data_IF_814852854397
#
_entry.id   IF_814852854397
#
_cell.length_a   1.000
_cell.length_b   1.000
_cell.length_c   1.000
_cell.angle_alpha   90.00
_cell.angle_beta   90.00
_cell.angle_gamma   90.00
#
_symmetry.space_group_name_H-M   'P 1'
#
loop_
_entity.id
_entity.type
_entity.pdbx_description
1 polymer ?
#
# COMPACT_ATOMS: atom_id res chain seq x y z
N UNK A 1 4.25 9.34 -35.61
CA UNK A 1 4.04 9.94 -34.05
C UNK A 1 2.16 9.82 -34.14
N UNK A 2 2.34 8.88 -33.09
CA UNK A 2 0.55 8.67 -32.60
C UNK A 2 0.04 10.18 -32.08
N UNK A 3 -0.62 10.34 -32.76
CA UNK A 3 -1.22 11.84 -31.99
C UNK A 3 -2.12 11.79 -31.09
N UNK A 4 -2.11 11.85 -29.63
CA UNK A 4 -2.95 11.64 -28.18
C UNK A 4 -3.85 12.78 -28.48
N UNK A 5 -5.12 12.74 -28.98
CA UNK A 5 -6.13 13.72 -29.62
C UNK A 5 -6.60 14.14 -28.10
N UNK A 6 -6.59 13.49 -26.84
CA UNK A 6 -6.85 13.60 -25.35
C UNK A 6 -5.93 15.17 -24.59
N UNK A 7 -4.94 15.27 -25.11
CA UNK A 7 -3.93 16.26 -24.60
C UNK A 7 -4.68 17.68 -24.95
N UNK A 8 -5.29 17.98 -24.31
CA UNK A 8 -6.12 19.11 -24.78
C UNK A 8 -5.24 20.65 -24.22
N UNK A 9 -5.42 21.76 -24.48
CA UNK A 9 -4.71 23.05 -24.07
C UNK A 9 -4.89 23.40 -23.12
N UNK A 10 -5.77 22.79 -22.51
CA UNK A 10 -6.63 23.10 -20.58
C UNK A 10 -5.68 21.91 -19.70
N UNK A 11 -5.23 20.97 -20.37
CA UNK A 11 -4.50 19.96 -19.38
C UNK A 11 -2.62 20.59 -19.70
N UNK A 12 -2.31 20.47 -20.70
CA UNK A 12 -1.37 21.12 -20.90
C UNK A 12 -1.22 22.82 -20.08
N UNK A 13 -2.28 23.46 -19.95
CA UNK A 13 -2.65 24.84 -19.28
C UNK A 13 -2.04 24.27 -17.72
N UNK A 14 -2.65 23.34 -17.14
CA UNK A 14 -2.74 23.20 -15.98
C UNK A 14 -1.82 22.29 -15.60
N UNK A 15 -0.69 21.30 -16.17
CA UNK A 15 0.66 20.86 -16.12
C UNK A 15 1.77 22.32 -15.99
N UNK A 16 1.39 22.93 -16.87
CA UNK A 16 1.99 24.46 -16.82
C UNK A 16 2.10 25.06 -15.25
N UNK A 17 0.61 25.33 -14.27
CA UNK A 17 0.48 25.84 -13.19
C UNK A 17 1.30 24.33 -12.53
N UNK A 18 1.12 23.35 -12.22
CA UNK A 18 1.76 22.12 -11.60
C UNK A 18 3.20 22.25 -11.49
N UNK A 19 4.07 22.08 -12.68
CA UNK A 19 5.59 22.29 -12.80
C UNK A 19 6.06 23.54 -12.37
N UNK A 20 4.94 24.62 -12.69
CA UNK A 20 5.47 26.00 -11.36
C UNK A 20 5.45 26.23 -10.13
N UNK A 21 4.45 25.16 -9.50
CA UNK A 21 4.60 24.53 -8.24
C UNK A 21 5.78 23.94 -7.78
N UNK A 22 6.09 23.03 -8.23
CA UNK A 22 7.43 22.09 -8.53
C UNK A 22 8.83 23.44 -8.34
N UNK A 23 8.93 24.13 -9.76
CA UNK A 23 9.60 25.34 -9.59
C UNK A 23 9.84 25.58 -7.97
N UNK A 24 8.59 26.65 -7.35
CA UNK A 24 8.98 27.14 -6.63
C UNK A 24 8.95 26.57 -4.93
N UNK A 25 8.87 24.69 -5.35
CA UNK A 25 9.38 24.10 -4.00
C UNK A 25 10.61 23.97 -4.03
N UNK A 26 10.97 23.64 -5.42
CA UNK A 26 12.77 23.59 -5.55
C UNK A 26 13.60 24.54 -5.39
N UNK A 27 13.21 25.76 -5.82
CA UNK A 27 14.20 27.02 -5.70
C UNK A 27 13.62 27.25 -3.97
N UNK A 28 12.89 27.07 -2.73
CA UNK A 28 12.53 27.39 -1.77
C UNK A 28 14.06 26.40 -1.17
N UNK A 29 13.71 25.26 -1.72
CA UNK A 29 15.07 23.97 -0.82
C UNK A 29 16.16 24.13 -1.21
N UNK A 30 16.45 24.81 -2.71
CA UNK A 30 17.64 25.70 -2.83
C UNK A 30 18.11 26.80 -2.20
N UNK A 31 17.72 27.78 -1.84
CA UNK A 31 17.77 28.35 -1.29
C UNK A 31 18.29 28.30 0.40
N UNK A 32 17.00 26.98 1.10
CA UNK A 32 17.13 26.29 2.22
C UNK A 32 18.93 25.52 2.96
N UNK A 33 18.96 24.98 1.38
CA UNK A 33 20.50 24.11 1.81
C UNK A 33 21.49 25.45 0.99
N UNK A 34 21.57 26.25 0.78
CA UNK A 34 22.20 27.30 0.26
C UNK A 34 22.86 28.32 1.69
N UNK A 35 21.22 28.46 2.42
CA UNK A 35 21.84 28.93 3.89
C UNK A 35 21.61 29.04 5.09
N UNK A 36 20.74 28.01 5.40
CA UNK A 36 20.41 27.27 6.36
C UNK A 36 21.51 25.76 6.66
N UNK A 37 21.91 25.29 5.43
CA UNK A 37 22.40 23.90 5.88
C UNK A 37 23.74 23.68 5.38
N UNK A 38 24.75 24.88 5.70
CA UNK A 38 26.20 24.73 5.32
C UNK A 38 26.95 23.47 5.80
N UNK A 39 25.82 22.35 6.51
CA UNK A 39 27.19 21.14 5.77
C UNK A 39 26.25 20.44 4.71
N UNK A 40 25.50 21.14 3.99
CA UNK A 40 24.94 20.64 2.89
C UNK A 40 25.54 20.99 1.58
N UNK A 41 26.45 21.83 2.11
CA UNK A 41 27.34 22.33 0.80
C UNK A 41 28.65 21.28 0.39
N UNK A 42 28.47 20.02 1.36
CA UNK A 42 29.41 19.14 1.21
C UNK A 42 29.04 18.11 -0.22
N UNK A 43 30.27 17.99 -0.70
CA UNK A 43 30.43 17.44 -2.67
C UNK A 43 29.59 16.17 -2.27
N UNK A 44 28.74 16.34 -3.74
CA UNK A 44 28.16 15.20 -3.94
C UNK A 44 29.16 14.35 -4.47
N UNK A 45 29.51 13.33 -4.01
CA UNK A 45 30.67 12.55 -4.99
C UNK A 45 30.61 11.69 -5.83
N UNK A 46 28.99 11.72 -5.65
CA UNK A 46 28.56 11.02 -7.27
C UNK A 46 28.47 12.07 -8.30
N UNK A 47 28.50 13.19 -8.20
CA UNK A 47 28.60 14.15 -9.56
C UNK A 47 29.79 15.16 -9.56
N UNK A 48 31.09 14.73 -9.19
CA UNK A 48 32.09 15.38 -10.00
C UNK A 48 32.28 16.60 -8.73
N UNK A 49 32.03 16.55 -7.31
CA UNK A 49 32.37 17.93 -6.19
C UNK A 49 31.21 18.97 -6.35
N UNK A 50 30.09 18.63 -7.01
CA UNK A 50 29.40 20.10 -7.51
C UNK A 50 28.39 20.40 -5.78
N UNK A 51 28.43 21.60 -5.12
CA UNK A 51 27.75 21.73 -3.97
C UNK A 51 26.24 21.05 -4.34
N UNK A 52 25.51 20.65 -3.48
CA UNK A 52 23.66 20.40 -3.16
C UNK A 52 23.66 20.98 -3.97
N UNK A 53 23.19 22.45 -3.37
CA UNK A 53 22.23 23.43 -3.70
C UNK A 53 22.71 23.63 -5.31
N UNK A 54 23.75 23.66 -5.46
CA UNK A 54 23.54 23.94 -7.14
C UNK A 54 23.02 22.91 -8.10
N UNK A 55 22.94 21.51 -7.13
CA UNK A 55 22.29 20.45 -8.56
C UNK A 55 21.05 21.00 -8.11
N UNK A 56 20.34 21.56 -6.94
CA UNK A 56 18.38 21.51 -6.83
C UNK A 56 18.37 23.09 -7.56
N UNK A 57 19.62 24.25 -7.67
CA UNK A 57 19.16 25.05 -8.37
C UNK A 57 19.58 24.75 -10.16
N UNK A 58 19.66 23.57 -10.29
CA UNK A 58 19.76 23.31 -11.94
C UNK A 58 18.48 22.53 -11.80
N UNK A 59 18.08 21.47 -11.02
CA UNK A 59 16.21 21.15 -10.97
C UNK A 59 15.38 21.72 -10.91
N UNK A 60 15.87 22.94 -10.19
CA UNK A 60 14.30 24.35 -10.54
C UNK A 60 14.78 24.72 -11.68
N UNK A 61 15.78 25.02 -12.51
CA UNK A 61 15.60 25.72 -13.66
C UNK A 61 15.22 25.16 -14.82
N UNK A 62 15.54 23.55 -14.76
CA UNK A 62 14.74 22.67 -15.67
C UNK A 62 13.63 22.48 -15.50
N UNK A 63 12.53 23.07 -13.90
CA UNK A 63 11.22 22.65 -14.00
C UNK A 63 10.35 23.95 -14.43
N UNK A 64 11.36 25.03 -14.14
CA UNK A 64 11.10 26.35 -14.55
C UNK A 64 10.79 26.39 -15.98
N UNK A 65 12.05 25.74 -17.07
CA UNK A 65 11.59 25.13 -18.71
C UNK A 65 11.08 24.60 -18.82
N UNK A 66 10.51 23.70 -18.46
CA UNK A 66 8.73 22.62 -18.62
C UNK A 66 7.70 23.60 -18.08
N UNK A 67 7.50 24.25 -16.88
CA UNK A 67 6.56 25.17 -16.67
C UNK A 67 6.40 25.85 -18.00
N UNK A 68 7.58 26.74 -18.17
CA UNK A 68 7.36 27.54 -19.49
C UNK A 68 7.21 26.89 -20.89
N UNK A 69 7.72 25.97 -21.33
CA UNK A 69 7.00 25.00 -22.38
C UNK A 69 5.32 24.79 -22.28
N UNK A 70 5.33 24.51 -21.54
CA UNK A 70 3.99 23.79 -21.07
C UNK A 70 3.09 25.35 -21.37
N UNK A 71 3.48 26.25 -20.60
CA UNK A 71 2.13 26.93 -21.12
C UNK A 71 2.36 28.02 -22.56
N UNK A 72 3.46 27.95 -23.09
CA UNK A 72 3.58 28.52 -24.52
C UNK A 72 3.35 27.17 -25.11
N UNK A 73 3.36 25.93 -25.05
CA UNK A 73 2.76 24.70 -26.09
C UNK A 73 0.90 24.67 -25.89
N UNK A 74 0.42 25.63 -24.93
CA UNK A 74 -1.49 25.64 -25.14
C UNK A 74 -1.90 26.02 -26.52
N UNK A 75 -1.09 26.63 -26.97
CA UNK A 75 -1.50 26.67 -28.63
C UNK A 75 -1.38 26.38 -30.00
N UNK A 76 -0.80 24.70 -29.23
CA UNK A 76 -0.11 24.10 -30.58
C UNK A 76 -0.48 22.25 -29.62
N UNK A 77 -1.39 21.96 -29.32
CA UNK A 77 -1.71 20.56 -28.12
C UNK A 77 -1.01 19.25 -29.03
N UNK A 78 -1.42 19.56 -30.33
CA UNK A 78 -0.98 18.21 -31.32
C UNK A 78 0.29 18.25 -31.17
N UNK A 79 1.42 18.99 -31.41
CA UNK A 79 2.88 19.35 -31.72
C UNK A 79 3.40 19.28 -30.19
N UNK A 80 2.80 19.19 -28.93
CA UNK A 80 3.37 19.33 -27.66
C UNK A 80 4.43 17.64 -27.43
N UNK A 81 5.68 18.09 -27.03
CA UNK A 81 6.11 17.12 -26.89
C UNK A 81 6.86 16.26 -25.38
N UNK A 82 6.06 16.92 -24.49
CA UNK A 82 6.84 17.03 -23.37
C UNK A 82 5.97 15.57 -22.86
N UNK A 83 6.04 14.45 -22.87
CA UNK A 83 4.85 13.29 -22.48
C UNK A 83 6.08 11.57 -21.97
N UNK A 84 5.51 11.05 -21.90
CA UNK A 84 6.30 10.01 -21.40
C UNK A 84 5.99 9.23 -22.72
N UNK A 85 7.15 8.50 -22.92
CA UNK A 85 7.53 7.56 -24.40
C UNK A 85 6.99 6.49 -24.43
N UNK A 86 6.70 5.45 -25.33
CA UNK A 86 6.11 4.39 -25.20
C UNK A 86 7.00 3.29 -24.89
N UNK A 87 8.17 3.14 -25.01
CA UNK A 87 9.20 2.60 -24.70
C UNK A 87 9.28 2.73 -23.10
N UNK A 88 8.69 3.29 -22.21
CA UNK A 88 8.58 3.48 -20.71
C UNK A 88 7.44 2.82 -20.32
N UNK A 89 6.20 3.52 -21.28
CA UNK A 89 5.18 3.34 -20.62
C UNK A 89 4.62 1.56 -20.60
N UNK A 90 5.22 0.99 -21.66
CA UNK A 90 5.18 -0.68 -21.68
C UNK A 90 5.79 -1.38 -21.26
N UNK A 91 6.80 -1.10 -20.83
CA UNK A 91 7.53 -2.16 -19.36
C UNK A 91 6.89 -1.85 -18.43
N UNK A 92 6.97 -0.44 -17.81
CA UNK A 92 5.60 0.02 -16.66
C UNK A 92 4.67 -0.94 -16.64
N UNK A 93 3.37 -1.01 -18.11
CA UNK A 93 2.59 -1.88 -17.82
C UNK A 93 2.66 -3.32 -17.87
N UNK A 94 3.46 -3.59 -18.77
CA UNK A 94 3.59 -5.14 -18.51
C UNK A 94 4.24 -6.00 -17.32
N UNK A 95 4.92 -5.14 -16.29
CA UNK A 95 5.73 -5.83 -15.06
C UNK A 95 4.59 -5.21 -13.77
N UNK A 96 4.26 -4.26 -13.94
CA UNK A 96 2.97 -3.54 -12.73
C UNK A 96 1.53 -4.01 -12.80
N UNK A 97 1.41 -4.65 -14.29
CA UNK A 97 0.02 -4.92 -14.39
C UNK A 97 0.38 -6.68 -13.67
N UNK A 98 1.35 -6.73 -13.71
CA UNK A 98 1.36 -8.53 -12.98
C UNK A 98 1.26 -8.43 -11.21
N UNK A 99 0.55 -8.90 -11.08
CA UNK A 99 -0.09 -9.22 -9.46
C UNK A 99 1.31 -9.79 -8.54
N UNK A 100 1.99 -10.59 -8.74
CA UNK A 100 3.13 -11.58 -8.22
C UNK A 100 4.24 -10.10 -8.75
N UNK A 101 4.42 -9.77 -9.35
CA UNK A 101 5.62 -8.63 -9.27
C UNK A 101 5.21 -7.21 -8.83
N UNK A 102 3.96 -6.71 -8.74
CA UNK A 102 3.81 -5.71 -7.76
C UNK A 102 3.53 -6.20 -6.51
N UNK A 103 2.64 -7.46 -6.30
CA UNK A 103 3.11 -7.80 -4.43
C UNK A 103 4.36 -8.04 -4.12
N UNK A 104 5.61 -8.52 -4.59
CA UNK A 104 6.81 -9.11 -4.49
C UNK A 104 7.63 -7.35 -4.54
N UNK A 105 7.37 -6.60 -5.35
CA UNK A 105 7.92 -5.17 -5.07
C UNK A 105 7.39 -5.06 -3.90
N UNK A 106 5.72 -4.95 -3.22
CA UNK A 106 5.71 -4.30 -2.68
C UNK A 106 6.15 -4.79 -1.14
N UNK A 107 6.54 -6.21 -0.95
CA UNK A 107 7.61 -6.88 0.07
C UNK A 107 9.14 -6.23 -0.02
N UNK A 108 9.49 -6.33 -1.27
CA UNK A 108 11.06 -5.59 -1.34
C UNK A 108 11.07 -4.13 -1.08
N UNK A 109 10.26 -3.15 -1.36
CA UNK A 109 10.01 -1.82 -0.96
C UNK A 109 9.90 -1.97 0.53
N UNK A 110 9.14 -2.57 1.48
CA UNK A 110 9.04 -2.53 2.61
C UNK A 110 10.33 -3.52 3.44
N UNK A 111 10.68 -4.26 3.01
CA UNK A 111 11.88 -4.92 2.98
C UNK A 111 13.31 -3.87 3.41
N UNK A 112 13.44 -3.10 2.12
CA UNK A 112 14.53 -2.11 1.90
C UNK A 112 13.95 -0.65 2.89
N UNK A 113 12.89 -0.42 2.99
CA UNK A 113 12.62 0.57 4.01
C UNK A 113 12.96 0.45 5.47
N UNK A 114 12.61 -0.49 5.85
CA UNK A 114 12.94 -1.16 7.26
C UNK A 114 14.41 -1.29 7.38
N UNK A 115 15.06 -1.77 6.33
CA UNK A 115 16.69 -1.82 6.50
C UNK A 115 17.48 -0.60 6.02
N UNK A 116 17.26 0.28 5.52
CA UNK A 116 17.82 1.35 4.56
C UNK A 116 17.15 2.74 5.45
N UNK A 117 16.35 2.64 6.79
CA UNK A 117 15.94 3.53 7.03
C UNK A 117 16.83 4.43 7.62
N UNK A 118 18.09 4.45 8.25
CA UNK A 118 19.11 5.48 8.47
C UNK A 118 19.03 6.66 7.40
N UNK A 119 18.59 5.95 6.20
CA UNK A 119 19.65 6.86 5.08
C UNK A 119 18.53 7.12 4.60
N UNK A 120 17.21 6.76 4.40
CA UNK A 120 15.77 7.04 3.55
C UNK A 120 15.40 8.08 4.74
N UNK A 121 15.48 8.10 5.85
CA UNK A 121 15.21 9.39 6.93
C UNK A 121 15.86 10.81 6.59
N UNK A 122 16.65 10.74 5.90
CA UNK A 122 17.64 12.33 5.88
C UNK A 122 16.58 12.85 5.04
N UNK A 123 16.94 14.62 5.44
CA UNK A 123 15.71 15.33 4.76
C UNK A 123 16.26 15.26 2.94
N UNK A 124 17.62 14.90 2.69
CA UNK A 124 17.77 15.26 1.06
C UNK A 124 17.31 14.09 0.29
N UNK A 125 17.59 12.70 1.30
CA UNK A 125 16.75 11.79 0.24
C UNK A 125 14.96 11.26 0.24
N UNK A 126 14.58 12.04 1.52
CA UNK A 126 12.76 12.28 1.54
C UNK A 126 12.96 13.59 0.47
N UNK A 127 13.41 14.55 0.70
CA UNK A 127 13.04 15.81 -0.48
C UNK A 127 13.33 14.80 -2.07
N UNK A 128 14.32 14.07 -2.40
CA UNK A 128 14.28 13.55 -3.64
C UNK A 128 13.42 12.21 -3.95
N UNK A 129 12.89 11.70 -3.41
CA UNK A 129 11.80 11.08 -3.53
C UNK A 129 10.17 11.57 -4.24
N UNK A 130 10.32 12.60 -2.81
CA UNK A 130 9.17 13.24 -3.21
C UNK A 130 9.30 14.27 -4.24
N UNK A 131 10.42 14.58 -4.42
CA UNK A 131 10.15 15.46 -5.92
C UNK A 131 9.77 14.44 -7.24
N UNK A 132 11.05 13.57 -6.92
CA UNK A 132 10.58 12.01 -8.15
C UNK A 132 9.61 11.57 -8.32
N UNK A 133 8.63 11.20 -7.83
CA UNK A 133 7.36 11.09 -7.42
C UNK A 133 6.39 11.97 -8.35
N UNK A 134 6.70 13.62 -7.65
CA UNK A 134 5.70 14.26 -8.22
C UNK A 134 6.00 14.64 -9.21
N UNK A 135 7.52 14.39 -10.09
CA UNK A 135 7.52 14.64 -11.46
C UNK A 135 7.23 13.80 -11.91
N UNK A 136 7.18 12.35 -11.61
CA UNK A 136 6.85 11.06 -12.20
C UNK A 136 5.06 11.26 -12.36
N UNK A 137 4.56 11.75 -11.33
CA UNK A 137 3.13 11.78 -11.44
C UNK A 137 2.54 12.75 -12.68
N UNK A 138 3.63 14.24 -12.65
CA UNK A 138 3.11 15.31 -13.65
C UNK A 138 3.30 14.82 -15.52
N UNK A 139 4.48 14.12 -15.71
CA UNK A 139 4.35 13.36 -16.36
C UNK A 139 3.67 12.31 -17.19
N UNK A 140 3.16 11.50 -16.40
CA UNK A 140 2.26 10.57 -15.92
C UNK A 140 0.78 11.30 -16.40
N UNK A 141 0.51 12.44 -16.27
CA UNK A 141 -0.63 12.89 -16.58
C UNK A 141 -1.00 13.38 -18.11
N UNK A 142 0.19 13.61 -18.45
CA UNK A 142 0.28 14.13 -20.32
C UNK A 142 -0.60 12.50 -20.78
N UNK A 143 -0.41 11.09 -20.03
CA UNK A 143 -1.31 10.42 -20.81
C UNK A 143 -2.77 10.22 -20.30
N UNK A 144 -3.10 9.85 -21.10
CA UNK A 144 -4.74 9.61 -21.71
C UNK A 144 -5.44 8.85 -20.43
N UNK A 145 -4.75 7.48 -20.61
CA UNK A 145 -5.30 5.86 -19.48
C UNK A 145 -5.39 7.13 -18.01
N UNK A 146 -4.00 6.80 -17.69
CA UNK A 146 -3.23 7.33 -16.32
C UNK A 146 -4.04 8.10 -15.69
N UNK A 147 -4.32 9.32 -16.78
CA UNK A 147 -5.34 10.96 -16.42
C UNK A 147 -6.87 10.54 -15.82
N UNK A 148 -7.18 9.66 -16.60
CA UNK A 148 -8.44 8.84 -16.49
C UNK A 148 -8.78 8.10 -15.18
N UNK A 149 -7.46 7.62 -14.75
CA UNK A 149 -7.48 6.64 -13.14
C UNK A 149 -7.74 7.71 -12.18
N UNK A 150 -6.13 8.24 -12.16
CA UNK A 150 -5.51 8.72 -11.25
C UNK A 150 -6.41 10.52 -10.97
N UNK A 151 -6.57 10.96 -12.08
CA UNK A 151 -7.29 12.24 -11.84
C UNK A 151 -9.01 11.96 -11.50
N UNK A 152 -9.63 10.79 -11.31
CA UNK A 152 -11.42 10.67 -11.27
C UNK A 152 -11.20 11.29 -10.05
N UNK A 153 -12.29 12.43 -9.55
CA UNK A 153 -12.29 12.73 -8.13
C UNK A 153 -12.72 11.71 -7.00
N UNK A 154 -13.18 10.91 -7.41
CA UNK A 154 -13.24 10.52 -5.91
C UNK A 154 -11.33 9.39 -5.73
N UNK A 155 -10.76 9.37 -6.92
CA UNK A 155 -9.26 8.80 -6.80
C UNK A 155 -8.27 9.28 -6.16
N UNK A 156 -8.38 11.14 -6.50
CA UNK A 156 -7.86 12.42 -5.99
C UNK A 156 -7.22 12.65 -5.00
N UNK A 157 -8.55 12.10 -3.61
CA UNK A 157 -7.98 12.13 -2.45
C UNK A 157 -7.43 11.00 -1.72
N UNK A 158 -7.11 9.49 -2.48
CA UNK A 158 -6.53 8.45 -2.66
C UNK A 158 -5.24 8.83 -2.69
N UNK A 159 -4.72 9.64 -3.96
CA UNK A 159 -3.11 10.15 -4.12
C UNK A 159 -3.08 11.01 -3.19
N UNK A 160 -3.59 12.00 -2.79
CA UNK A 160 -2.90 12.90 -1.76
C UNK A 160 -2.48 11.84 -0.31
N UNK A 161 -3.96 11.43 0.08
CA UNK A 161 -3.14 10.38 1.27
C UNK A 161 -2.10 9.49 0.81
N UNK A 162 -1.72 8.89 -0.08
CA UNK A 162 -0.91 8.23 -0.52
C UNK A 162 0.55 9.09 0.01
N UNK A 163 0.43 10.39 -0.60
CA UNK A 163 1.28 11.32 -0.21
C UNK A 163 1.67 11.78 1.07
N UNK A 164 0.62 11.82 2.56
CA UNK A 164 0.31 12.44 3.92
C UNK A 164 1.02 11.25 4.45
N UNK A 165 0.53 9.63 4.19
CA UNK A 165 1.00 8.64 4.97
C UNK A 165 2.45 8.25 4.83
N UNK A 166 2.98 8.55 3.12
CA UNK A 166 4.44 8.57 3.20
C UNK A 166 5.14 9.63 4.36
N UNK A 167 4.40 10.97 4.15
CA UNK A 167 5.13 11.92 4.80
C UNK A 167 5.24 11.55 6.29
N UNK A 168 3.77 11.12 6.58
CA UNK A 168 3.69 10.91 8.29
C UNK A 168 4.53 9.43 9.00
N UNK A 169 4.73 8.80 7.81
CA UNK A 169 5.84 7.82 7.91
C UNK A 169 7.28 8.06 8.16
N UNK A 170 7.62 8.96 7.10
CA UNK A 170 9.01 9.57 6.93
C UNK A 170 8.95 9.98 8.28
N UNK A 171 8.42 11.17 9.26
CA UNK A 171 8.31 11.49 10.77
C UNK A 171 8.51 10.53 11.15
N UNK A 172 7.76 9.56 11.24
CA UNK A 172 7.91 8.47 12.27
C UNK A 172 9.30 7.85 12.03
N UNK A 173 9.98 7.26 11.18
CA UNK A 173 11.18 6.67 11.24
C UNK A 173 12.16 7.80 11.48
N UNK A 174 12.09 8.93 11.13
CA UNK A 174 12.91 9.76 11.32
C UNK A 174 13.08 10.12 12.91
N UNK A 175 11.89 10.43 13.68
CA UNK A 175 11.85 10.29 15.18
C UNK A 175 12.66 8.78 15.63
N UNK A 176 11.82 8.01 15.14
CA UNK A 176 12.81 6.62 15.72
C UNK A 176 13.99 6.02 15.84
N UNK A 177 14.62 6.89 14.54
CA UNK A 177 16.11 6.91 13.95
C UNK A 177 16.88 7.72 14.95
N UNK A 178 16.42 9.33 15.34
CA UNK A 178 17.39 9.82 16.18
C UNK A 178 17.13 9.33 17.64
N UNK A 179 15.73 9.05 18.13
CA UNK A 179 16.01 8.18 19.72
C UNK A 179 16.78 7.22 19.57
N UNK A 180 17.19 6.55 18.52
CA UNK A 180 17.22 5.25 18.93
C UNK A 180 19.09 5.65 18.99
N UNK A 181 19.82 6.76 18.27
CA UNK A 181 21.00 6.83 18.31
C UNK A 181 21.12 8.28 19.87
N UNK A 182 20.34 9.01 20.04
CA UNK A 182 20.16 9.39 21.51
C UNK A 182 20.14 8.43 22.61
N UNK A 183 19.72 7.40 22.45
CA UNK A 183 19.96 6.36 23.37
C UNK A 183 21.38 5.81 23.22
N UNK A 184 21.85 5.41 22.12
CA UNK A 184 23.36 4.87 22.01
C UNK A 184 24.16 5.95 22.72
N UNK A 185 23.89 7.58 22.78
CA UNK A 185 25.09 8.37 23.05
C UNK A 185 24.50 9.21 24.55
N UNK A 186 23.42 7.58 25.18
CA UNK A 186 22.86 8.00 26.65
C UNK A 186 22.48 9.22 27.13
N UNK A 187 21.56 9.97 25.66
CA UNK A 187 20.90 11.53 26.06
C UNK A 187 19.29 11.11 26.26
N UNK A 188 18.88 11.73 26.86
CA UNK A 188 17.20 11.72 26.76
C UNK A 188 16.45 11.89 25.50
N UNK A 189 15.53 11.20 25.54
CA UNK A 189 15.13 10.82 24.73
C UNK A 189 14.30 12.50 23.93
N UNK A 190 13.56 12.72 22.83
CA UNK A 190 13.11 13.88 22.65
C UNK A 190 12.00 13.98 23.06
N UNK A 191 10.68 13.14 23.20
CA UNK A 191 9.49 13.26 24.17
C UNK A 191 9.97 13.54 25.42
N UNK A 192 11.61 13.32 25.80
CA UNK A 192 11.74 13.34 27.63
C UNK A 192 12.23 14.82 27.81
N UNK A 193 12.75 15.72 27.02
CA UNK A 193 13.23 16.97 27.04
C UNK A 193 12.07 17.35 26.53
N UNK A 194 11.24 17.22 25.83
CA UNK A 194 10.09 17.89 25.59
C UNK A 194 9.05 17.28 26.24
N UNK A 195 8.75 17.76 27.34
CA UNK A 195 7.51 16.78 28.43
C UNK A 195 7.07 18.17 29.20
N UNK A 196 6.75 19.10 28.39
CA UNK A 196 5.57 20.22 28.99
C UNK A 196 4.18 19.73 28.86
N UNK A 197 3.58 19.87 30.00
CA UNK A 197 2.02 19.03 30.40
C UNK A 197 1.12 20.04 29.97
N UNK A 198 0.72 19.59 28.49
CA UNK A 198 -0.76 20.57 28.32
C UNK A 198 -1.94 19.73 28.82
N UNK A 199 -2.49 20.97 29.38
CA UNK A 199 -3.69 20.63 29.60
C UNK A 199 -5.40 20.23 28.44
N UNK A 200 -6.00 18.77 29.15
CA UNK A 200 -6.84 18.39 28.16
C UNK A 200 -7.96 19.65 27.77
N UNK A 201 -8.43 20.01 29.22
CA UNK A 201 -9.12 21.60 29.17
C UNK A 201 -8.40 22.47 29.54
N UNK A 202 -8.64 23.64 29.05
CA UNK A 202 -8.65 24.09 27.45
C UNK A 202 -7.91 23.59 26.18
N UNK A 203 -6.87 23.31 26.42
CA UNK A 203 -5.45 23.75 25.31
C UNK A 203 -6.13 22.62 24.28
N UNK A 204 -5.80 21.48 24.67
CA UNK A 204 -6.15 20.26 23.90
C UNK A 204 -7.41 20.70 22.97
N UNK A 205 -8.17 20.63 23.87
CA UNK A 205 -9.91 20.55 23.12
C UNK A 205 -10.02 22.06 22.41
N UNK A 206 -9.69 22.75 22.69
CA UNK A 206 -9.36 24.16 21.51
C UNK A 206 -8.15 23.96 20.66
N UNK A 207 -7.40 23.07 20.57
CA UNK A 207 -6.59 22.72 19.68
C UNK A 207 -7.02 21.49 18.67
N UNK A 208 -7.87 20.61 18.94
CA UNK A 208 -8.42 20.06 17.93
C UNK A 208 -9.81 20.29 17.31
N UNK A 209 -10.75 21.44 18.28
CA UNK A 209 -11.82 22.06 17.51
C UNK A 209 -11.32 23.23 16.60
N UNK A 210 -10.10 23.64 16.68
CA UNK A 210 -9.30 24.87 15.45
C UNK A 210 -8.99 23.31 14.34
N UNK A 211 -8.64 22.57 14.74
CA UNK A 211 -8.29 21.53 13.25
C UNK A 211 -9.77 20.83 12.69
N UNK A 212 -10.75 20.96 13.54
CA UNK A 212 -12.14 20.36 12.93
C UNK A 212 -12.18 21.00 12.21
N UNK A 213 -12.75 22.43 12.76
CA UNK A 213 -12.80 23.73 11.83
C UNK A 213 -12.30 23.89 10.64
N UNK A 214 -10.64 24.13 10.65
CA UNK A 214 -9.90 24.01 9.14
C UNK A 214 -10.01 23.06 8.23
N UNK A 215 -10.33 21.79 8.86
CA UNK A 215 -10.48 20.56 7.91
C UNK A 215 -12.13 20.54 7.30
N UNK A 216 -13.13 20.77 8.19
CA UNK A 216 -14.53 21.30 7.63
C UNK A 216 -14.59 22.34 6.93
N UNK A 217 -13.70 23.16 6.78
CA UNK A 217 -13.50 24.02 5.90
C UNK A 217 -13.11 23.22 4.43
N UNK A 218 -11.89 22.86 4.49
CA UNK A 218 -10.95 22.20 3.49
C UNK A 218 -11.98 21.19 2.68
N UNK A 219 -12.89 20.43 3.70
CA UNK A 219 -13.71 19.45 2.80
C UNK A 219 -15.14 19.88 2.05
N UNK A 220 -15.48 21.30 2.72
CA UNK A 220 -16.34 22.07 2.11
C UNK A 220 -15.98 22.51 0.62
N UNK A 221 -14.81 23.25 0.55
CA UNK A 221 -14.57 23.59 -0.10
C UNK A 221 -14.00 22.67 -1.56
N UNK A 222 -13.76 21.57 -1.15
CA UNK A 222 -13.46 20.37 -1.41
C UNK A 222 -14.58 19.86 -2.21
N UNK A 223 -15.38 19.79 -1.46
CA UNK A 223 -16.73 19.30 -2.23
C UNK A 223 -17.52 20.05 -3.21
N UNK A 224 -17.20 21.14 -3.43
CA UNK A 224 -17.76 22.53 -3.94
C UNK A 224 -17.08 22.72 -5.54
N UNK A 225 -15.97 22.58 -5.32
CA UNK A 225 -14.40 22.33 -6.07
C UNK A 225 -14.30 21.48 -7.31
N UNK A 226 -14.67 20.10 -6.26
CA UNK A 226 -14.44 18.61 -6.82
C UNK A 226 -15.97 17.86 -7.10
N UNK A 227 -16.16 17.89 -8.30
CA UNK A 227 -18.02 16.90 -8.39
C UNK A 227 -17.62 15.68 -8.21
N UNK A 228 -18.14 15.24 -7.37
CA UNK A 228 -18.49 13.44 -7.40
C UNK A 228 -18.67 13.62 -8.60
N UNK A 229 -18.11 11.87 -9.51
CA UNK A 229 -18.76 11.09 -10.09
C UNK A 229 -20.05 10.65 -10.06
N UNK A 230 -20.89 10.80 -10.86
CA UNK A 230 -22.63 10.07 -11.18
C UNK A 230 -21.69 8.95 -11.92
N UNK A 231 -22.56 7.85 -11.10
CA UNK A 231 -22.50 6.50 -12.24
C UNK A 231 -23.76 6.49 -13.07
N UNK A 232 -24.12 5.71 -14.17
CA UNK A 232 -25.37 5.53 -14.59
C UNK A 232 -26.26 5.31 -13.98
N UNK A 233 -27.65 6.10 -14.12
CA UNK A 233 -28.86 5.66 -13.43
C UNK A 233 -29.02 4.01 -13.08
N UNK A 234 -29.14 3.81 -11.72
CA UNK A 234 -29.47 2.35 -11.46
C UNK A 234 -30.32 1.67 -12.66
N UNK A 235 -30.06 0.23 -13.04
CA UNK A 235 -30.57 -0.35 -14.04
C UNK A 235 -30.51 -1.67 -13.56
N UNK A 236 -31.79 -2.61 -13.13
CA UNK A 236 -31.91 -4.06 -12.83
C UNK A 236 -30.93 -5.10 -14.10
N UNK A 237 -30.67 -5.12 -15.06
CA UNK A 237 -30.24 -5.31 -15.90
C UNK A 237 -28.50 -5.70 -16.15
N UNK A 238 -28.15 -4.14 -15.59
CA UNK A 238 -26.82 -3.96 -15.97
C UNK A 238 -26.22 -3.74 -14.69
N UNK A 239 -24.77 -3.84 -13.99
CA UNK A 239 -24.20 -3.16 -12.79
C UNK A 239 -23.08 -3.14 -13.55
N UNK A 240 -22.79 -1.63 -13.18
CA UNK A 240 -21.24 -1.16 -13.58
C UNK A 240 -19.90 -2.17 -13.55
N UNK A 241 -19.37 -1.75 -14.33
CA UNK A 241 -18.17 -2.75 -14.76
C UNK A 241 -16.90 -1.72 -14.93
N UNK A 242 -15.81 -1.97 -13.79
CA UNK A 242 -15.73 -2.83 -12.96
C UNK A 242 -16.47 -2.09 -11.69
N UNK A 243 -17.24 -2.74 -10.78
CA UNK A 243 -18.40 -2.35 -9.58
C UNK A 243 -17.15 -2.09 -8.51
N UNK A 244 -16.82 -1.55 -8.03
CA UNK A 244 -15.51 -0.67 -6.98
C UNK A 244 -16.58 -0.19 -5.48
N UNK A 245 -16.20 -0.59 -4.48
CA UNK A 245 -16.09 -0.10 -3.13
C UNK A 245 -15.58 1.29 -2.73
N UNK A 246 -16.20 2.19 -1.81
CA UNK A 246 -15.60 2.88 -1.92
C UNK A 246 -13.86 2.53 -1.12
N UNK A 247 -12.86 3.62 -1.52
CA UNK A 247 -11.29 3.19 -1.27
C UNK A 247 -11.07 2.41 -0.02
N UNK A 248 -11.59 2.64 1.04
CA UNK A 248 -11.15 2.84 2.35
C UNK A 248 -11.55 0.87 2.65
N UNK A 249 -12.44 0.27 1.90
CA UNK A 249 -12.93 -1.07 1.61
C UNK A 249 -12.32 -1.55 0.68
N UNK A 250 -11.62 -1.09 -0.63
CA UNK A 250 -11.37 -1.44 -1.54
C UNK A 250 -10.22 -2.90 -0.96
N UNK A 251 -9.51 -2.45 -0.17
CA UNK A 251 -8.53 -3.78 0.34
C UNK A 251 -9.54 -4.82 1.00
N UNK A 252 -10.31 -4.36 1.18
CA UNK A 252 -11.51 -5.97 1.62
C UNK A 252 -12.15 -6.63 0.41
N UNK A 253 -12.36 -5.76 -0.47
CA UNK A 253 -12.84 -6.15 -1.84
C UNK A 253 -11.75 -7.06 -2.55
N UNK A 254 -10.58 -6.67 -2.60
CA UNK A 254 -9.69 -7.54 -3.55
C UNK A 254 -9.23 -8.91 -2.66
N UNK A 255 -9.47 -8.57 -1.05
CA UNK A 255 -9.32 -10.23 -0.46
C UNK A 255 -10.39 -11.31 -0.81
N UNK A 256 -11.76 -10.53 -1.36
CA UNK A 256 -12.30 -11.78 -1.79
C UNK A 256 -12.19 -12.38 -3.07
N UNK A 257 -11.19 -11.93 -3.81
CA UNK A 257 -10.46 -12.87 -4.78
C UNK A 257 -9.90 -14.04 -4.21
N UNK A 258 -9.35 -13.86 -3.05
CA UNK A 258 -8.61 -14.72 -2.15
C UNK A 258 -9.27 -15.61 -0.98
N UNK A 259 -10.19 -15.27 -0.64
CA UNK A 259 -11.27 -15.66 0.48
C UNK A 259 -12.65 -15.49 0.51
N UNK A 260 -13.76 -16.31 0.82
CA UNK A 260 -15.32 -16.39 0.30
C UNK A 260 -15.66 -15.04 1.41
N UNK A 261 -16.78 -14.44 1.01
CA UNK A 261 -17.27 -13.13 1.93
C UNK A 261 -17.51 -13.12 3.15
N UNK A 262 -17.61 -14.31 4.00
CA UNK A 262 -18.02 -14.18 5.22
C UNK A 262 -16.47 -14.37 5.93
N UNK A 263 -15.44 -15.08 5.13
CA UNK A 263 -14.13 -15.24 5.82
C UNK A 263 -13.23 -13.41 5.15
N UNK A 264 -13.57 -13.13 4.57
CA UNK A 264 -12.84 -11.40 3.81
C UNK A 264 -13.27 -10.48 4.72
N UNK A 265 -15.26 -10.28 4.58
CA UNK A 265 -15.90 -9.23 5.04
C UNK A 265 -16.37 -9.50 6.39
N UNK A 266 -16.06 -10.60 7.14
CA UNK A 266 -16.12 -10.92 8.23
C UNK A 266 -15.38 -11.44 10.11
N UNK A 267 -14.81 -12.23 9.24
CA UNK A 267 -13.78 -12.73 10.28
C UNK A 267 -12.40 -12.22 10.42
N UNK A 268 -11.80 -12.00 9.04
CA UNK A 268 -10.67 -11.47 8.78
C UNK A 268 -10.48 -9.59 9.77
N UNK A 269 -11.49 -9.07 9.80
CA UNK A 269 -11.68 -7.96 10.00
C UNK A 269 -12.29 -8.22 11.73
N UNK A 270 -12.95 -8.91 12.09
CA UNK A 270 -13.06 -9.08 13.06
C UNK A 270 -11.99 -9.87 14.01
N UNK A 271 -11.01 -10.90 13.46
CA UNK A 271 -9.65 -10.93 14.08
C UNK A 271 -8.69 -9.40 14.06
N UNK A 272 -8.49 -8.95 13.29
CA UNK A 272 -7.80 -7.74 13.29
C UNK A 272 -8.36 -6.43 14.52
N UNK A 273 -9.93 -6.35 15.12
CA UNK A 273 -10.15 -5.66 15.96
C UNK A 273 -9.74 -6.75 17.35
N UNK A 274 -9.90 -7.88 17.12
CA UNK A 274 -9.60 -9.02 18.50
C UNK A 274 -8.17 -8.80 18.72
N UNK A 275 -7.43 -8.68 17.78
CA UNK A 275 -6.00 -8.75 18.02
C UNK A 275 -5.34 -7.25 18.07
N UNK A 276 -5.86 -6.15 18.05
CA UNK A 276 -6.11 -4.56 18.23
C UNK A 276 -6.32 -5.01 20.25
N UNK A 277 -7.24 -5.24 20.06
CA UNK A 277 -7.29 -5.72 21.43
C UNK A 277 -7.16 -6.55 22.68
N UNK A 278 -6.44 -7.23 22.04
CA UNK A 278 -5.67 -8.45 22.46
C UNK A 278 -3.93 -8.03 23.24
N UNK A 279 -3.53 -6.55 22.32
CA UNK A 279 -2.46 -6.13 22.66
C UNK A 279 -1.72 -5.84 23.86
N UNK A 280 -2.57 -5.03 24.88
CA UNK A 280 -2.00 -4.77 26.49
C UNK A 280 -1.93 -6.03 27.43
N UNK A 281 -2.64 -7.32 26.52
CA UNK A 281 -2.68 -8.40 27.63
C UNK A 281 -1.93 -9.18 26.96
N UNK A 282 -1.18 -9.12 25.67
CA UNK A 282 0.06 -10.19 25.08
C UNK A 282 1.02 -9.63 25.25
N UNK A 283 1.12 -8.12 25.34
CA UNK A 283 2.81 -7.61 25.41
C UNK A 283 3.41 -7.37 26.86
N UNK A 284 4.73 -8.26 26.67
CA UNK A 284 5.26 -8.31 27.88
C UNK A 284 6.36 -7.02 27.82
N UNK A 285 6.46 -5.81 27.43
CA UNK A 285 7.10 -4.85 27.36
C UNK A 285 6.90 -3.98 29.03
N UNK A 286 7.86 -4.08 29.79
CA UNK A 286 7.33 -3.14 30.70
C UNK A 286 8.09 -1.93 30.89
N UNK A 287 9.44 -1.46 30.01
CA UNK A 287 9.87 -0.34 29.49
C UNK A 287 8.66 0.91 29.50
N UNK A 288 8.73 1.70 29.99
CA UNK A 288 7.62 2.96 29.71
C UNK A 288 7.58 3.53 28.42
N UNK A 289 6.30 3.68 27.68
CA UNK A 289 6.51 3.67 26.12
C UNK A 289 5.40 4.48 25.69
N UNK A 290 5.78 5.62 25.55
CA UNK A 290 5.11 6.53 24.81
C UNK A 290 6.09 7.34 23.92
N UNK A 291 7.42 6.62 23.74
CA UNK A 291 7.95 6.93 22.66
C UNK A 291 8.63 6.26 21.39
N UNK A 292 8.69 7.05 20.04
CA UNK A 292 9.17 6.22 18.84
C UNK A 292 10.45 6.24 18.95
N UNK A 293 11.25 4.79 19.05
CA UNK A 293 12.26 4.08 19.20
C UNK A 293 12.41 3.00 18.18
N UNK A 294 12.47 2.67 17.62
CA UNK A 294 12.74 1.36 16.35
C UNK A 294 13.29 0.25 17.28
N UNK A 295 14.99 0.67 17.32
CA UNK A 295 15.38 -1.07 17.83
C UNK A 295 14.90 -1.76 19.15
N UNK A 296 14.20 -0.45 20.04
CA UNK A 296 13.66 -1.29 21.33
C UNK A 296 12.76 -2.68 21.33
N UNK A 297 11.63 -1.88 19.85
CA UNK A 297 10.41 -2.39 19.31
C UNK A 297 10.26 -2.84 18.25
N UNK A 298 11.73 -3.21 17.68
CA UNK A 298 11.84 -3.61 16.29
C UNK A 298 10.99 -4.56 15.43
N UNK A 299 10.68 -5.89 16.77
CA UNK A 299 9.40 -6.92 15.92
C UNK A 299 8.00 -6.40 16.16
N UNK A 300 7.36 -5.61 16.98
CA UNK A 300 6.50 -4.90 17.28
C UNK A 300 6.40 -4.04 16.01
N UNK A 301 7.15 -3.32 15.46
CA UNK A 301 7.05 -2.16 14.85
C UNK A 301 6.93 -2.85 13.10
N UNK A 302 8.08 -3.54 12.91
CA UNK A 302 7.94 -4.75 11.55
C UNK A 302 6.35 -5.35 11.48
N UNK A 303 5.90 -5.87 12.78
CA UNK A 303 5.37 -6.82 12.15
C UNK A 303 3.23 -5.63 12.26
N UNK A 304 3.56 -4.42 12.63
CA UNK A 304 2.62 -3.83 12.51
C UNK A 304 2.37 -3.40 11.13
N UNK A 305 3.92 -2.53 10.55
CA UNK A 305 4.27 -2.26 9.04
C UNK A 305 4.18 -2.99 7.64
N UNK A 306 4.38 -4.66 8.54
CA UNK A 306 3.67 -5.31 7.30
C UNK A 306 2.41 -5.27 7.22
N UNK A 307 1.31 -5.57 7.85
CA UNK A 307 -0.03 -5.57 8.07
C UNK A 307 -0.52 -4.55 7.46
N UNK A 308 0.59 -3.42 7.63
CA UNK A 308 -0.42 -1.81 7.01
C UNK A 308 0.22 -1.91 5.65
N UNK A 309 1.32 -1.21 5.82
CA UNK A 309 1.84 -1.32 4.07
C UNK A 309 1.55 -2.26 2.90
N UNK A 310 2.22 -3.80 3.28
CA UNK A 310 2.03 -5.01 2.53
C UNK A 310 0.64 -5.34 2.27
N UNK A 311 -0.06 -5.78 3.22
CA UNK A 311 -1.49 -6.13 3.16
C UNK A 311 -2.52 -5.46 3.38
N UNK A 312 -1.89 -3.97 3.76
CA UNK A 312 -3.84 -3.47 3.52
C UNK A 312 -3.48 -2.01 2.49
N UNK A 313 -2.24 -1.29 2.72
CA UNK A 313 -1.94 -0.20 1.49
C UNK A 313 -1.83 -0.93 -0.21
N UNK A 314 -0.49 -1.82 -0.17
CA UNK A 314 -0.58 -2.84 -1.23
C UNK A 314 -1.88 -2.94 -2.05
N UNK A 315 -3.24 -3.65 -1.56
CA UNK A 315 -3.81 -4.36 -1.93
C UNK A 315 -4.94 -2.87 -1.90
N UNK A 316 -5.42 -1.73 -1.20
CA UNK A 316 -5.88 -0.72 -1.98
C UNK A 316 -5.30 -0.02 -3.02
N UNK A 317 -4.08 0.15 -2.78
CA UNK A 317 -3.66 0.95 -4.35
C UNK A 317 -4.00 -0.42 -5.53
N UNK A 318 -3.70 -1.67 -5.41
CA UNK A 318 -3.92 -2.56 -6.57
C UNK A 318 -5.54 -2.62 -6.93
N UNK A 319 -6.55 -2.43 -6.27
CA UNK A 319 -8.03 -2.28 -6.06
C UNK A 319 -8.43 -1.08 -6.67
N UNK A 320 -7.93 -0.20 -6.14
CA UNK A 320 -8.21 1.45 -6.44
C UNK A 320 -7.52 1.64 -7.89
N UNK A 321 -6.37 1.24 -8.48
CA UNK A 321 -5.08 1.56 -9.67
C UNK A 321 -4.96 0.85 -11.04
N UNK A 322 -4.63 -0.50 -10.05
CA UNK A 322 -4.40 -1.98 -11.04
C UNK A 322 -5.74 -2.82 -11.28
N UNK A 323 -7.20 -2.33 -10.99
CA UNK A 323 -7.99 -3.29 -11.04
C UNK A 323 -9.47 -2.52 -12.19
N UNK A 324 -9.61 -3.27 -13.15
CA UNK A 324 -10.20 -2.74 -14.15
C UNK A 324 -11.68 -3.17 -14.72
N UNK A 325 -12.26 -3.07 -16.00
CA UNK A 325 -13.33 -3.96 -16.16
C UNK A 325 -13.11 -5.31 -16.40
N UNK A 326 -14.09 -6.36 -15.59
CA UNK A 326 -14.20 -7.71 -15.14
C UNK A 326 -13.37 -8.11 -14.00
N UNK A 327 -12.90 -7.48 -13.02
CA UNK A 327 -12.00 -7.38 -12.51
C UNK A 327 -10.63 -7.61 -12.84
N UNK A 328 -9.93 -7.50 -14.05
CA UNK A 328 -8.49 -7.56 -14.40
C UNK A 328 -7.82 -7.18 -14.50
N UNK A 329 -6.30 -7.09 -14.45
CA UNK A 329 -5.26 -6.49 -13.93
C UNK A 329 -5.09 -5.82 -15.29
N UNK A 330 -4.89 -4.24 -14.81
CA UNK A 330 -4.34 -3.46 -16.16
C UNK A 330 -2.99 -2.58 -15.57
N UNK A 331 -2.44 -2.41 -16.46
CA UNK A 331 -1.22 -1.49 -16.02
C UNK A 331 -2.12 -0.06 -15.98
N UNK A 332 -1.04 0.85 -15.54
CA UNK A 332 -1.26 2.21 -15.61
C UNK A 332 -1.67 3.23 -16.36
N UNK A 333 -0.89 2.57 -17.97
CA UNK A 333 -0.93 3.25 -19.04
C UNK A 333 -2.34 2.65 -20.15
N UNK A 334 -2.38 1.41 -19.61
CA UNK A 334 -2.96 0.77 -20.48
C UNK A 334 -4.54 0.85 -20.82
N UNK A 335 -5.54 0.83 -21.74
CA UNK A 335 -6.79 0.80 -22.22
C UNK A 335 -7.46 0.00 -21.20
N UNK A 336 -8.60 0.73 -20.88
CA UNK A 336 -9.38 -0.39 -20.01
C UNK A 336 -10.52 -0.98 -21.51
N UNK A 337 -10.31 -2.25 -21.54
CA UNK A 337 -11.08 -2.73 -22.29
C UNK A 337 -11.84 -4.10 -21.99
N UNK A 338 -13.10 -3.32 -22.07
CA UNK A 338 -14.55 -4.25 -21.45
C UNK A 338 -14.38 -5.61 -21.99
N UNK A 339 -13.85 -6.20 -23.25
CA UNK A 339 -13.90 -7.21 -23.47
C UNK A 339 -12.07 -8.54 -23.29
N UNK A 340 -11.73 -7.39 -22.79
CA UNK A 340 -10.78 -8.50 -21.80
C UNK A 340 -11.15 -9.31 -20.61
N UNK A 341 -11.38 -10.54 -21.43
CA UNK A 341 -11.49 -11.53 -20.19
C UNK A 341 -10.78 -12.38 -20.28
N UNK A 342 -10.00 -12.54 -19.31
CA UNK A 342 -9.18 -13.93 -18.62
C UNK A 342 -9.75 -14.89 -17.46
N UNK A 343 -9.67 -16.18 -18.04
CA UNK A 343 -10.40 -17.01 -17.55
C UNK A 343 -9.63 -17.26 -16.44
N UNK A 344 -10.86 -17.22 -15.18
CA UNK A 344 -9.86 -17.33 -14.29
C UNK A 344 -10.83 -19.00 -13.22
N UNK A 345 -9.31 -20.10 -13.42
CA UNK A 345 -9.98 -20.91 -12.93
C UNK A 345 -9.60 -21.33 -11.30
N UNK A 346 -10.54 -21.90 -11.30
CA UNK A 346 -10.90 -22.24 -9.51
C UNK A 346 -11.02 -23.72 -9.42
N UNK A 347 -9.68 -23.83 -8.63
CA UNK A 347 -9.42 -25.29 -8.50
C UNK A 347 -9.31 -25.48 -6.79
N UNK A 348 -9.94 -25.95 -6.19
CA UNK A 348 -9.54 -26.25 -4.76
C UNK A 348 -9.06 -27.21 -4.17
N UNK A 349 -8.24 -27.16 -3.20
CA UNK A 349 -7.32 -28.59 -2.72
C UNK A 349 -7.84 -29.35 -2.46
N UNK A 350 -8.77 -30.27 -2.38
CA UNK A 350 -9.64 -31.15 -2.65
C UNK A 350 -9.27 -31.92 -4.19
N UNK A 351 -9.58 -31.13 -4.65
CA UNK A 351 -9.35 -31.71 -6.38
C UNK A 351 -7.91 -32.02 -6.66
N UNK A 352 -6.96 -30.90 -6.66
CA UNK A 352 -5.66 -31.62 -6.35
C UNK A 352 -5.10 -32.78 -5.66
N UNK A 353 -5.70 -32.44 -4.76
CA UNK A 353 -5.06 -33.88 -3.93
C UNK A 353 -6.14 -35.47 -4.14
N UNK A 354 -7.08 -35.36 -4.40
CA UNK A 354 -8.09 -36.40 -5.10
C UNK A 354 -7.74 -37.22 -6.42
N UNK A 355 -7.62 -35.78 -7.12
CA UNK A 355 -6.70 -35.91 -8.66
C UNK A 355 -6.06 -36.05 -8.87
N UNK A 356 -5.09 -36.40 -7.74
CA UNK A 356 -3.36 -36.77 -8.00
C UNK A 356 -3.40 -38.11 -8.54
N UNK A 357 -1.87 -38.52 -9.22
CA UNK A 357 -2.30 -39.32 -10.32
C UNK A 357 -2.18 -40.96 -9.60
N UNK A 358 -1.59 -41.32 -8.44
CA UNK A 358 -1.72 -42.33 -7.54
C UNK A 358 -3.08 -42.46 -6.73
N UNK A 359 -3.94 -41.46 -6.68
CA UNK A 359 -5.16 -41.72 -5.40
C UNK A 359 -6.18 -41.96 -6.24
N UNK A 360 -5.88 -40.79 -7.81
CA UNK A 360 -7.18 -41.20 -8.14
C UNK A 360 -7.37 -42.60 -9.19
N UNK A 361 -6.04 -43.26 -9.67
CA UNK A 361 -6.30 -44.47 -9.99
C UNK A 361 -6.81 -45.57 -8.82
N UNK A 362 -6.86 -45.14 -7.51
CA UNK A 362 -7.43 -46.11 -6.41
C UNK A 362 -8.58 -45.58 -5.94
N UNK A 363 -9.04 -44.80 -6.00
CA UNK A 363 -10.51 -43.89 -5.52
C UNK A 363 -11.57 -43.34 -6.85
N UNK A 364 -10.82 -43.34 -7.62
CA UNK A 364 -11.59 -42.62 -8.81
C UNK A 364 -12.31 -41.06 -8.99
N UNK A 365 -11.06 -40.54 -8.39
CA UNK A 365 -11.17 -38.94 -8.44
C UNK A 365 -11.96 -38.44 -6.78
N UNK A 366 -12.35 -37.29 -7.09
CA UNK A 366 -13.05 -36.59 -5.73
C UNK A 366 -14.16 -37.20 -5.39
N UNK A 367 -14.29 -37.77 -4.30
CA UNK A 367 -15.22 -38.26 -3.29
C UNK A 367 -16.60 -37.59 -3.94
N UNK A 368 -17.58 -38.28 -4.57
CA UNK A 368 -18.95 -37.35 -4.83
C UNK A 368 -20.08 -38.10 -3.54
N UNK A 369 -20.97 -37.03 -3.03
CA UNK A 369 -22.08 -37.32 -2.60
C UNK A 369 -22.13 -36.10 -1.18
N UNK A 370 -23.32 -35.78 -1.10
CA UNK A 370 -24.07 -34.80 0.18
C UNK A 370 -24.08 -35.20 1.17
N UNK A 371 -23.65 -36.96 2.02
CA UNK A 371 -23.76 -36.74 3.03
C UNK A 371 -22.53 -36.40 4.15
N UNK A 372 -22.43 -36.43 5.05
CA UNK A 372 -21.44 -35.58 6.04
C UNK A 372 -19.96 -36.26 5.76
N UNK A 373 -20.33 -37.36 5.92
CA UNK A 373 -19.42 -38.04 5.70
C UNK A 373 -18.25 -38.16 4.62
N UNK A 374 -19.10 -38.07 3.30
CA UNK A 374 -17.99 -38.39 2.02
C UNK A 374 -17.63 -36.51 2.03
N UNK A 375 -18.85 -35.08 2.43
CA UNK A 375 -17.81 -33.95 2.58
C UNK A 375 -16.62 -34.49 3.51
N UNK A 376 -16.82 -35.22 4.73
CA UNK A 376 -15.28 -34.47 5.92
C UNK A 376 -14.67 -35.25 5.09
N UNK A 377 -14.55 -36.86 3.97
CA UNK A 377 -13.48 -37.36 3.65
C UNK A 377 -12.90 -36.61 2.38
N UNK A 378 -13.42 -35.63 1.67
CA UNK A 378 -13.77 -34.92 0.51
C UNK A 378 -12.84 -33.86 0.62
N UNK A 379 -13.22 -33.18 1.95
CA UNK A 379 -12.16 -32.30 2.47
C UNK A 379 -11.43 -32.11 3.49
N UNK A 380 -11.25 -33.41 3.85
CA UNK A 380 -10.43 -34.26 4.83
C UNK A 380 -8.61 -32.98 4.70
N UNK A 381 -8.00 -33.12 3.91
CA UNK A 381 -6.95 -32.98 2.81
C UNK A 381 -6.66 -31.45 3.43
N UNK A 382 -7.43 -30.44 3.09
CA UNK A 382 -8.22 -29.23 3.82
C UNK A 382 -8.18 -28.64 5.12
N UNK A 383 -8.98 -29.64 6.00
CA UNK A 383 -9.32 -29.81 6.99
C UNK A 383 -7.48 -29.92 7.94
N UNK A 384 -7.32 -30.76 7.58
CA UNK A 384 -5.69 -31.55 8.25
C UNK A 384 -5.02 -30.44 7.76
N UNK A 385 -4.87 -30.13 6.67
CA UNK A 385 -3.38 -28.82 6.40
C UNK A 385 -3.79 -27.22 7.68
N UNK A 386 -5.40 -26.84 7.64
CA UNK A 386 -5.70 -25.62 8.48
C UNK A 386 -5.53 -25.88 9.62
N UNK A 387 -5.77 -27.37 10.27
CA UNK A 387 -6.04 -27.62 11.79
C UNK A 387 -4.45 -27.94 11.67
N UNK A 388 -3.51 -28.26 11.04
CA UNK A 388 -2.06 -28.43 11.41
C UNK A 388 -1.71 -27.02 11.49
N UNK A 389 -1.45 -26.49 10.40
CA UNK A 389 -1.71 -24.76 10.13
C UNK A 389 -1.93 -24.21 11.50
N UNK A 390 -2.51 -23.84 12.02
CA UNK A 390 -2.99 -23.60 13.70
C UNK A 390 -2.78 -24.05 14.88
N UNK A 391 -2.59 -25.68 14.49
CA UNK A 391 -2.30 -26.30 16.18
C UNK A 391 -0.71 -26.62 15.80
N UNK A 392 -0.34 -27.18 15.01
CA UNK A 392 1.11 -27.15 15.49
C UNK A 392 2.03 -25.98 15.05
N UNK A 393 1.43 -24.91 14.54
CA UNK A 393 2.66 -24.09 13.80
C UNK A 393 3.00 -23.16 14.94
N UNK A 394 1.78 -22.95 15.70
CA UNK A 394 2.86 -22.39 17.58
C UNK A 394 3.46 -22.92 18.38
N UNK A 395 3.52 -24.06 18.34
CA UNK A 395 4.91 -24.75 18.91
C UNK A 395 5.82 -25.26 18.45
N UNK A 396 6.01 -24.86 17.30
CA UNK A 396 7.03 -25.64 15.99
C UNK A 396 8.32 -23.68 16.28
N UNK A 397 7.12 -23.18 16.31
CA UNK A 397 7.46 -21.61 15.78
C UNK A 397 8.17 -21.02 17.30
N UNK A 398 7.27 -21.44 18.35
CA UNK A 398 7.87 -21.60 19.74
C UNK A 398 8.63 -21.95 20.39
N UNK A 399 9.42 -23.68 19.39
CA UNK A 399 10.62 -24.32 19.62
C UNK A 399 11.95 -23.54 18.70
N UNK A 400 11.52 -23.09 17.72
CA UNK A 400 12.47 -22.78 16.38
C UNK A 400 12.72 -21.11 17.18
N UNK A 401 12.14 -20.35 16.08
CA UNK A 401 12.02 -18.65 15.83
C UNK A 401 12.18 -17.73 16.43
N UNK A 402 10.51 -17.93 17.20
CA UNK A 402 10.11 -17.45 18.30
C UNK A 402 10.23 -17.87 19.40
N UNK A 403 11.45 -18.76 20.05
CA UNK A 403 11.66 -19.19 21.49
C UNK A 403 11.94 -17.96 22.30
N UNK A 404 12.47 -16.92 22.32
CA UNK A 404 12.59 -16.27 23.10
C UNK A 404 11.27 -15.30 23.52
N UNK A 405 10.24 -15.17 22.60
CA UNK A 405 8.78 -15.12 22.52
C UNK A 405 8.01 -15.79 23.54
N UNK A 406 7.90 -17.17 23.01
CA UNK A 406 7.32 -18.30 24.10
C UNK A 406 7.99 -18.15 25.40
N UNK A 407 9.50 -17.78 25.75
CA UNK A 407 9.39 -17.86 27.27
C UNK A 407 9.61 -16.26 27.88
N UNK A 408 9.38 -15.54 27.22
CA UNK A 408 8.77 -14.19 28.00
C UNK A 408 7.29 -13.88 28.35
N UNK A 409 6.46 -14.94 26.73
CA UNK A 409 4.90 -14.54 27.29
C UNK A 409 4.38 -15.41 27.99
N UNK A 410 4.79 -16.70 28.18
CA UNK A 410 4.07 -17.65 28.66
C UNK A 410 3.11 -18.58 27.47
N UNK A 411 3.12 -19.76 27.73
CA UNK A 411 2.23 -20.58 26.68
C UNK A 411 0.83 -20.01 26.08
N UNK A 412 0.12 -19.48 27.02
CA UNK A 412 -1.29 -18.84 26.74
C UNK A 412 -0.98 -17.58 25.48
N UNK A 413 -0.39 -16.45 26.19
CA UNK A 413 -0.07 -15.41 25.65
C UNK A 413 0.49 -15.91 23.96
N UNK A 414 1.70 -16.67 24.11
CA UNK A 414 2.33 -17.16 22.89
C UNK A 414 1.58 -17.27 21.65
N UNK A 415 0.59 -18.45 22.53
CA UNK A 415 -0.30 -19.54 21.59
C UNK A 415 -1.38 -18.14 20.96
N UNK A 416 -2.18 -17.17 21.63
CA UNK A 416 -2.82 -16.02 20.85
C UNK A 416 -1.87 -15.38 19.99
N UNK A 417 -0.95 -14.72 20.43
CA UNK A 417 0.24 -13.96 19.91
C UNK A 417 0.23 -14.57 18.40
N UNK A 418 0.49 -16.01 18.01
CA UNK A 418 1.10 -16.88 17.27
C UNK A 418 -0.03 -16.88 15.85
N UNK A 419 -1.11 -17.38 16.78
CA UNK A 419 -1.90 -17.52 15.79
C UNK A 419 -2.76 -16.24 14.85
N UNK A 420 -2.59 -15.02 15.74
CA UNK A 420 -2.93 -13.83 15.54
C UNK A 420 -1.31 -13.34 14.08
N UNK A 421 -0.38 -13.78 14.55
CA UNK A 421 0.54 -13.51 13.13
C UNK A 421 0.33 -15.03 12.31
N UNK A 422 -0.02 -15.84 12.36
CA UNK A 422 -0.53 -16.89 11.28
C UNK A 422 -1.54 -16.03 10.55
N UNK A 423 -2.29 -15.85 10.99
CA UNK A 423 -3.95 -15.23 10.76
C UNK A 423 -3.06 -14.55 9.42
N UNK A 424 -2.33 -13.42 10.33
CA UNK A 424 -2.03 -12.22 9.14
C UNK A 424 -1.16 -13.03 8.08
N UNK A 425 -0.25 -14.25 8.22
CA UNK A 425 0.36 -14.57 7.62
C UNK A 425 -0.37 -15.38 5.99
N UNK A 426 -1.51 -15.67 6.58
CA UNK A 426 -2.62 -16.61 5.56
C UNK A 426 -2.70 -15.78 4.57
N UNK A 427 -2.74 -14.45 4.28
CA UNK A 427 -3.50 -13.86 3.40
C UNK A 427 -2.71 -13.74 1.92
N UNK A 428 -1.23 -13.24 2.01
CA UNK A 428 0.35 -13.26 1.85
C UNK A 428 0.41 -14.45 0.95
N UNK A 429 0.39 -16.16 1.53
CA UNK A 429 0.05 -17.44 1.41
C UNK A 429 -1.14 -17.27 0.56
N UNK A 430 -2.02 -17.24 0.55
CA UNK A 430 -3.15 -17.36 -0.28
C UNK A 430 -3.38 -16.82 -1.22
N UNK A 431 -2.64 -15.49 -1.57
CA UNK A 431 -2.43 -14.66 -2.89
C UNK A 431 -1.20 -15.36 -3.90
N UNK A 432 -0.45 -16.13 -2.89
CA UNK A 432 0.88 -16.48 -3.75
C UNK A 432 0.13 -18.10 -4.40
N UNK A 433 -0.81 -18.65 -3.59
CA UNK A 433 -1.38 -19.73 -3.90
C UNK A 433 -2.54 -19.85 -4.90
N UNK A 434 -3.42 -18.33 -4.99
CA UNK A 434 -3.90 -18.30 -5.76
C UNK A 434 -3.68 -17.98 -7.61
N UNK A 435 -2.17 -17.58 -7.23
CA UNK A 435 -1.31 -16.55 -8.74
C UNK A 435 -0.75 -17.80 -9.03
N UNK A 436 0.03 -18.36 -8.08
CA UNK A 436 1.21 -20.11 -8.95
C UNK A 436 0.18 -21.23 -9.38
N UNK A 437 -1.25 -21.55 -8.48
CA UNK A 437 -2.53 -23.07 -8.57
C UNK A 437 -3.22 -22.56 -9.41
N UNK A 438 -3.75 -21.56 -9.15
CA UNK A 438 -5.19 -21.31 -9.59
C UNK A 438 -6.03 -22.37 -8.29
N UNK A 439 -5.58 -21.72 -6.88
CA UNK A 439 -6.20 -22.60 -5.96
C UNK A 439 -7.10 -22.03 -5.56
N UNK A 440 -8.82 -21.90 -5.38
CA UNK A 440 -9.80 -21.01 -4.52
C UNK A 440 -9.95 -21.20 -3.10
N UNK A 441 -9.90 -22.29 -3.20
CA UNK A 441 -10.34 -22.69 -1.54
C UNK A 441 -9.39 -24.18 -0.88
N UNK A 442 -8.78 -23.63 0.10
CA UNK A 442 -8.12 -24.85 0.79
C UNK A 442 -9.38 -25.91 1.58
N UNK A 443 -10.38 -25.01 2.67
CA UNK A 443 -11.73 -26.09 2.21
C UNK A 443 -12.74 -25.79 1.49
N UNK A 444 -13.26 -26.26 0.92
CA UNK A 444 -14.77 -26.28 -0.10
C UNK A 444 -15.75 -27.03 -0.17
N UNK A 445 -16.61 -26.07 1.29
CA UNK A 445 -17.90 -26.68 1.20
C UNK A 445 -19.01 -26.16 0.87
N UNK A 446 -19.37 -26.10 -0.45
CA UNK A 446 -20.24 -25.50 -1.05
C UNK A 446 -21.89 -25.65 -0.44
N UNK A 447 -22.01 -27.05 0.03
CA UNK A 447 -23.72 -27.36 1.09
C UNK A 447 -23.75 -26.93 2.21
N UNK A 448 -22.45 -26.36 2.92
CA UNK A 448 -22.57 -25.87 3.88
C UNK A 448 -22.33 -24.25 3.98
N UNK A 449 -21.79 -23.47 2.57
CA UNK A 449 -21.74 -21.99 2.59
C UNK A 449 -20.01 -22.29 3.13
N UNK A 450 -19.49 -23.26 3.84
CA UNK A 450 -18.04 -22.82 3.96
C UNK A 450 -17.24 -23.14 3.56
N UNK A 451 -16.19 -21.99 2.95
CA UNK A 451 -15.16 -21.99 2.23
C UNK A 451 -13.75 -21.11 2.72
N UNK A 452 -12.89 -21.54 2.78
CA UNK A 452 -12.01 -20.73 3.06
C UNK A 452 -10.55 -21.10 2.21
#
# INVERSE_FOLDING_TARGET
MEHNPDLTSSVIHGLGWYYLVLFLMNLWWTYRSYKVDGEFSKDIALIGGMPVATVWACVSAILMMVSVAHFTGTSSPESFLIRLPEWFKNPVDYYFADPVVYFAGSMLLFGAMVIYRETWVKDTFAWTMLQLSLVFMGLSMSDYDFRQIVGKPDNVPIVAMLFIVSYLTWIYFRRAVDNDRRIEEGRPLFEQEDNEKVLVWPDLVYTELICMVLLTAVLVFWGIGLEAPLEEPASSVKTPNPSKAPWYFLGLQEMLVYFDPWLAGVVLPGIILGGLMAIPYIDFNKAGNGYYCFKERAFAICTFLFGFFPLWIALIVLGTFLRGPNWNFYGIYEVWDVHKVKAANNVNLSEFFWNWPGLSSIYGGVPKGSDMLTILIREAPGILLIGGYFAAMPPVLGMTVLKKYLQRMGILRFFVFSNLALWMAILPIKMLLRWAFSLKYIVGIPEWFFNI
#
